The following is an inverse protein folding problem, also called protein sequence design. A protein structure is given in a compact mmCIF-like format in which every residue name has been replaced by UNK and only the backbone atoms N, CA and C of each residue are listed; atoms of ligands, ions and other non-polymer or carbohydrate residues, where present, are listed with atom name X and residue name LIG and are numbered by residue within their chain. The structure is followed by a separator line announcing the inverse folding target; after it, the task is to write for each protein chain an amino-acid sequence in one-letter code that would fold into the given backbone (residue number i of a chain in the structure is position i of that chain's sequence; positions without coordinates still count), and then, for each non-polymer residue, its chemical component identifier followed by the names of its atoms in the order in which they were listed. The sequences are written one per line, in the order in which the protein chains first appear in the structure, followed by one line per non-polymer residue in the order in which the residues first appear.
data_IF_634562501454
#
_entry.id   IF_634562501454
#
_cell.length_a   1.000
_cell.length_b   1.000
_cell.length_c   1.000
_cell.angle_alpha   90.00
_cell.angle_beta   90.00
_cell.angle_gamma   90.00
#
_symmetry.space_group_name_H-M   'P 1'
#
loop_
_entity.id
_entity.type
_entity.pdbx_description
1 polymer ?
#
# COMPACT_ATOMS: atom_id res chain seq x y z
N UNK A 1 -21.16 -18.03 7.51
CA UNK A 1 -20.76 -16.99 7.28
C UNK A 1 -19.48 -16.84 7.93
N UNK A 2 -18.53 -16.97 7.09
CA UNK A 2 -16.89 -16.69 8.34
C UNK A 2 -16.62 -15.13 8.50
N UNK A 3 -16.63 -14.91 9.58
CA UNK A 3 -16.37 -13.49 9.76
C UNK A 3 -15.10 -13.58 9.38
N UNK A 4 -14.12 -12.61 8.65
CA UNK A 4 -12.96 -12.63 8.49
C UNK A 4 -12.41 -11.81 9.79
N UNK A 5 -12.09 -12.39 10.67
CA UNK A 5 -10.83 -12.48 11.78
C UNK A 5 -9.72 -11.63 11.61
N UNK A 6 -9.58 -10.04 11.61
CA UNK A 6 -8.38 -9.40 11.17
C UNK A 6 -8.42 -7.98 10.44
N UNK A 7 -7.86 -7.20 9.98
CA UNK A 7 -7.77 -5.89 9.73
C UNK A 7 -8.52 -6.21 8.23
N UNK A 8 -9.56 -5.23 7.72
CA UNK A 8 -9.52 -5.66 6.17
C UNK A 8 -8.47 -5.37 5.38
N UNK A 9 -8.34 -5.31 4.24
CA UNK A 9 -7.12 -4.82 3.63
C UNK A 9 -6.63 -3.02 3.22
N UNK A 10 -8.08 -2.25 3.35
CA UNK A 10 -7.91 -0.87 3.34
C UNK A 10 -7.19 -0.75 5.16
N UNK A 11 -7.51 -1.11 5.82
CA UNK A 11 -6.66 -1.25 7.11
C UNK A 11 -5.26 -1.65 7.17
N UNK A 12 -4.79 -2.61 6.39
CA UNK A 12 -3.46 -3.18 6.25
C UNK A 12 -2.43 -2.08 5.73
N UNK A 13 -3.08 -1.59 4.19
CA UNK A 13 -2.82 -0.53 3.76
C UNK A 13 -2.26 0.70 4.23
N UNK A 14 -3.53 1.40 4.75
CA UNK A 14 -3.76 2.64 5.92
C UNK A 14 -2.45 2.42 7.12
N UNK A 15 -2.39 1.50 7.35
CA UNK A 15 -1.36 0.97 8.80
C UNK A 15 0.15 0.79 8.52
N UNK A 16 0.10 0.37 6.79
CA UNK A 16 1.57 0.51 6.79
C UNK A 16 1.98 1.67 5.87
N UNK A 17 1.33 2.11 4.68
CA UNK A 17 2.49 2.81 3.90
C UNK A 17 2.52 4.54 4.18
N UNK A 18 1.84 4.90 5.10
CA UNK A 18 1.98 6.09 5.53
C UNK A 18 2.78 6.57 6.68
N UNK A 19 2.98 4.93 7.30
CA UNK A 19 4.07 5.30 8.24
C UNK A 19 5.58 4.63 7.58
N UNK A 20 5.86 3.87 6.87
CA UNK A 20 6.87 3.52 6.13
C UNK A 20 7.67 4.26 5.37
N UNK A 21 8.79 4.88 5.96
CA UNK A 21 9.44 6.18 5.73
C UNK A 21 10.13 5.87 4.21
N UNK A 22 10.28 4.40 4.13
CA UNK A 22 11.31 3.94 2.85
C UNK A 22 10.03 4.13 1.52
N UNK A 23 8.80 4.26 1.50
CA UNK A 23 7.43 4.06 0.29
C UNK A 23 6.76 5.19 0.59
N UNK A 24 6.67 6.16 1.87
CA UNK A 24 5.86 7.00 2.07
C UNK A 24 5.93 8.10 0.65
N UNK A 25 7.03 8.38 0.82
CA UNK A 25 7.21 9.87 -0.18
C UNK A 25 6.91 9.11 -1.48
N UNK A 26 7.46 8.11 -2.09
CA UNK A 26 6.95 7.51 -3.63
C UNK A 26 5.45 7.53 -3.39
N UNK A 27 4.41 6.88 -2.74
CA UNK A 27 3.20 6.44 -2.29
C UNK A 27 2.58 8.35 -2.15
N UNK A 28 3.07 8.90 -1.49
CA UNK A 28 2.48 10.50 -1.53
C UNK A 28 3.03 11.14 -3.21
N UNK A 29 3.43 11.17 -3.87
CA UNK A 29 4.11 11.20 -5.58
C UNK A 29 2.58 10.84 -5.66
N UNK A 30 2.18 9.74 -6.04
CA UNK A 30 1.29 9.10 -6.45
C UNK A 30 -0.11 9.38 -6.50
N UNK A 31 -0.16 9.55 -5.14
CA UNK A 31 -1.79 10.10 -4.16
C UNK A 31 -1.94 11.31 -4.74
N UNK A 32 -1.22 12.33 -4.52
CA UNK A 32 -0.95 13.74 -5.31
C UNK A 32 -1.54 13.72 -6.55
N UNK A 33 -0.67 13.24 -7.74
CA UNK A 33 -0.87 13.30 -9.12
C UNK A 33 -1.85 12.55 -9.58
N UNK A 34 -2.57 11.93 -8.53
CA UNK A 34 -4.34 10.99 -9.48
C UNK A 34 -5.18 10.98 -7.78
N UNK A 35 -6.14 11.90 -7.92
CA UNK A 35 -7.27 12.03 -7.27
C UNK A 35 -8.08 11.00 -7.27
N UNK A 36 -8.61 9.87 -8.44
CA UNK A 36 -8.92 8.73 -7.79
C UNK A 36 -8.04 6.96 -7.33
N UNK A 37 -6.72 7.62 -6.71
CA UNK A 37 -6.07 6.58 -6.05
C UNK A 37 -5.79 5.64 -7.09
N UNK A 38 -5.74 5.97 -8.42
CA UNK A 38 -5.30 4.75 -9.37
C UNK A 38 -4.19 4.53 -9.40
N UNK A 39 -3.19 5.64 -9.56
CA UNK A 39 -1.77 5.66 -9.56
C UNK A 39 -1.07 4.74 -8.03
N UNK A 40 -1.90 5.27 -7.28
CA UNK A 40 -1.45 4.62 -6.06
C UNK A 40 -1.81 3.14 -5.75
N UNK A 41 -2.89 2.51 -6.57
CA UNK A 41 -3.34 1.33 -6.79
C UNK A 41 -2.20 0.67 -7.31
N UNK A 42 -1.32 1.21 -8.43
CA UNK A 42 -0.43 0.54 -9.38
C UNK A 42 0.62 0.91 -8.81
N UNK A 43 1.27 1.93 -7.90
CA UNK A 43 2.56 1.64 -7.47
C UNK A 43 2.66 0.58 -5.85
N UNK A 44 1.40 0.61 -5.31
CA UNK A 44 1.33 -0.95 -4.05
C UNK A 44 1.46 -1.62 -4.66
N UNK A 45 0.69 -2.17 -5.75
CA UNK A 45 0.69 -3.53 -6.43
C UNK A 45 2.10 -4.02 -6.80
N UNK A 46 2.52 -2.17 -7.48
CA UNK A 46 4.35 -2.82 -7.85
C UNK A 46 4.55 -3.35 -6.37
N UNK A 47 5.12 -2.60 -6.08
CA UNK A 47 5.62 -2.94 -4.54
C UNK A 47 5.36 -4.50 -4.29
N UNK A 48 3.85 -4.68 -3.84
CA UNK A 48 3.23 -5.71 -3.25
C UNK A 48 3.70 -7.43 -3.55
N UNK A 49 3.10 -7.15 -5.51
CA UNK A 49 2.99 -8.28 -6.03
C UNK A 49 4.38 -8.39 -6.92
N UNK A 50 4.66 -7.40 -7.84
CA UNK A 50 6.06 -7.15 -8.30
C UNK A 50 7.41 -7.11 -7.83
N UNK A 51 7.89 -7.02 -6.74
CA UNK A 51 9.12 -6.48 -6.05
C UNK A 51 9.70 -5.04 -6.46
N UNK A 52 8.86 -4.18 -6.98
CA UNK A 52 8.94 -3.53 -7.70
C UNK A 52 8.78 -1.66 -7.04
N UNK A 53 9.65 -1.08 -6.58
CA UNK A 53 9.77 0.67 -6.32
C UNK A 53 9.65 0.93 -7.30
N UNK A 54 8.67 1.74 -8.31
CA UNK A 54 9.14 2.78 -9.16
C UNK A 54 9.98 2.45 -10.32
N UNK A 55 10.27 1.01 -10.77
CA UNK A 55 11.10 0.28 -11.86
C UNK A 55 12.55 0.03 -11.07
N UNK A 56 12.41 0.46 -9.73
CA UNK A 56 13.80 -0.11 -9.05
C UNK A 56 13.31 -1.54 -8.22
N UNK A 57 14.60 -3.14 -8.49
CA UNK A 57 13.92 -4.09 -7.76
C UNK A 57 14.30 -3.63 -6.23
N UNK A 58 12.95 -4.52 -5.62
CA UNK A 58 13.68 -4.36 -4.21
C UNK A 58 14.53 -4.85 -3.47
N UNK A 59 15.16 -4.63 -2.31
CA UNK A 59 16.55 -5.29 -1.46
C UNK A 59 15.32 -6.14 -0.74
N UNK A 60 16.39 -6.83 -0.51
CA UNK A 60 16.18 -8.01 0.75
C UNK A 60 14.92 -7.53 2.41
N UNK A 61 15.82 -6.57 2.41
CA UNK A 61 14.92 -5.90 3.87
C UNK A 61 13.41 -5.38 2.93
N UNK A 62 13.15 -4.83 2.09
CA UNK A 62 12.07 -4.42 1.42
C UNK A 62 11.36 -5.60 0.82
N UNK A 63 11.88 -6.82 0.77
CA UNK A 63 11.35 -8.06 0.16
C UNK A 63 10.59 -8.79 1.70
N UNK A 64 11.11 -8.49 2.55
CA UNK A 64 10.52 -9.13 3.74
C UNK A 64 9.56 -8.33 4.35
N UNK A 65 9.45 -6.87 4.08
CA UNK A 65 8.52 -6.39 4.81
C UNK A 65 7.16 -6.38 3.30
N UNK A 66 7.59 -6.57 2.26
CA UNK A 66 6.51 -7.20 1.56
C UNK A 66 5.60 -8.48 1.47
N UNK A 67 6.36 -9.31 2.31
CA UNK A 67 5.98 -10.77 2.49
C UNK A 67 5.29 -10.52 3.99
N UNK A 68 5.61 -9.29 4.90
CA UNK A 68 4.75 -8.79 6.33
C UNK A 68 3.39 -8.33 5.37
N UNK A 69 3.28 -7.33 4.80
CA UNK A 69 2.32 -7.12 4.17
C UNK A 69 1.19 -7.65 3.67
N UNK A 70 1.88 -8.76 2.83
CA UNK A 70 1.18 -10.22 1.80
C UNK A 70 0.04 -10.77 3.40
N UNK A 71 1.48 -11.53 4.21
CA UNK A 71 0.61 -12.03 5.12
C UNK A 71 -0.69 -11.21 5.65
N UNK A 72 -0.45 -9.89 5.95
CA UNK A 72 -1.69 -9.26 7.19
C UNK A 72 -2.95 -8.75 6.08
N UNK A 73 -2.38 -8.85 4.54
CA UNK A 73 -3.59 -9.22 3.49
C UNK A 73 -4.07 -10.53 3.41
N UNK A 74 -3.46 -11.33 3.99
CA UNK A 74 -4.26 -12.94 3.92
C UNK A 74 -4.95 -13.02 2.84
N UNK A 75 -4.00 -13.17 1.80
CA UNK A 75 -4.64 -13.53 0.40
C UNK A 75 -6.16 -13.06 -0.05
N UNK A 76 -6.21 -12.24 0.34
CA UNK A 76 -7.11 -10.75 0.12
C UNK A 76 -6.43 -9.94 -0.85
N UNK A 77 -7.04 -9.26 -2.54
CA UNK A 77 -7.17 -8.73 -3.42
C UNK A 77 -6.31 -7.41 -3.32
N UNK A 78 -5.75 -6.45 -3.80
CA UNK A 78 -5.47 -5.08 -3.41
C UNK A 78 -6.63 -4.43 -4.28
N UNK A 79 -7.56 -5.05 -4.89
CA UNK A 79 -8.15 -4.38 -5.45
C UNK A 79 -9.41 -4.24 -4.85
N UNK A 80 -9.54 -4.90 -3.82
CA UNK A 80 -10.32 -4.60 -2.46
C UNK A 80 -10.22 -3.02 -1.80
N UNK A 81 -9.02 -2.73 -1.83
CA UNK A 81 -9.07 -1.78 -1.02
C UNK A 81 -9.47 -0.44 -1.81
N UNK A 82 -9.80 0.35 -0.51
CA UNK A 82 -10.53 1.68 -1.15
C UNK A 82 -8.58 2.74 -1.09
N UNK A 83 -9.16 3.46 -2.13
CA UNK A 83 -7.63 3.57 -2.73
C UNK A 83 -7.66 5.63 -2.16
N UNK A 84 -8.88 5.73 -2.36
CA UNK A 84 -9.71 6.95 -2.14
C UNK A 84 -8.96 7.79 -0.27
N UNK A 85 -9.79 6.49 0.50
CA UNK A 85 -9.01 6.63 1.92
C UNK A 85 -7.45 5.99 2.08
N UNK A 86 -7.03 5.40 1.37
CA UNK A 86 -5.73 5.13 1.83
C UNK A 86 -5.11 6.60 1.40
N UNK A 87 -5.42 6.65 -0.06
CA UNK A 87 -4.79 8.94 -0.43
C UNK A 87 -5.33 9.64 0.91
N UNK A 88 -6.30 9.88 1.20
CA UNK A 88 -6.88 10.58 1.72
C UNK A 88 -5.40 10.51 2.94
N UNK A 89 -5.61 9.35 3.80
CA UNK A 89 -4.76 9.42 4.71
C UNK A 89 -3.33 9.98 4.59
N UNK A 90 -2.97 9.35 3.02
CA UNK A 90 -1.07 9.69 2.88
C UNK A 90 -0.94 11.07 2.84
N UNK A 91 -2.16 11.70 2.37
CA UNK A 91 -2.08 13.32 2.62
C UNK A 91 -2.40 13.97 3.72
N UNK A 92 -3.49 13.36 4.55
CA UNK A 92 -3.55 14.21 5.91
C UNK A 92 -2.21 14.27 6.63
N UNK A 93 -1.66 13.28 6.52
CA UNK A 93 -0.17 13.13 7.25
C UNK A 93 1.06 14.05 6.72
N UNK A 94 0.83 15.34 5.80
CA UNK A 94 1.42 16.18 5.11
C UNK A 94 1.52 17.55 5.97
N UNK A 95 0.60 17.43 6.88
CA UNK A 95 0.32 18.97 7.66
C UNK A 95 0.92 18.69 9.43
#
# INVERSE_FOLDING_TARGET
MSDAVGPSPTEVIISWIPYDARFRDSAVRHALDDHSGQRLFVYVDNLVNRDNDDGRSLGDFDLRTMGAVRADLNRRSLGSVDWRRVRAKLIEGLH
#
